data_IF_781873416679
#
_entry.id   IF_781873416679
#
_cell.length_a   1.000
_cell.length_b   1.000
_cell.length_c   1.000
_cell.angle_alpha   90.00
_cell.angle_beta   90.00
_cell.angle_gamma   90.00
#
_symmetry.space_group_name_H-M   'P 1'
#
loop_
_entity.id
_entity.type
_entity.pdbx_description
1 polymer ?
#
# COMPACT_ATOMS: atom_id res chain seq x y z
N UNK A 1 9.12 -80.29 -10.13
CA UNK A 1 8.11 -78.71 -10.22
C UNK A 1 9.18 -77.50 -9.32
N UNK A 2 9.48 -77.08 -10.35
CA UNK A 2 10.75 -76.19 -9.40
C UNK A 2 10.57 -74.46 -9.77
N UNK A 3 9.66 -73.69 -8.93
CA UNK A 3 9.78 -72.16 -9.19
C UNK A 3 10.92 -71.66 -8.67
N UNK A 4 11.53 -70.68 -9.50
CA UNK A 4 12.75 -70.21 -10.30
C UNK A 4 11.87 -68.61 -9.91
N UNK A 5 12.88 -68.53 -8.46
CA UNK A 5 12.46 -66.93 -7.87
C UNK A 5 13.31 -66.31 -8.34
N UNK A 6 13.03 -65.37 -9.79
CA UNK A 6 14.40 -64.49 -10.36
C UNK A 6 14.50 -63.67 -9.23
N UNK A 7 15.75 -63.42 -8.49
CA UNK A 7 16.03 -62.18 -7.40
C UNK A 7 16.40 -60.93 -8.28
N UNK A 8 15.19 -59.89 -8.62
CA UNK A 8 15.64 -59.18 -9.11
C UNK A 8 16.80 -57.99 -8.80
N UNK A 9 17.88 -57.98 -8.78
CA UNK A 9 19.66 -57.84 -8.60
C UNK A 9 19.49 -56.16 -9.24
N UNK A 10 18.35 -55.52 -8.03
CA UNK A 10 18.73 -53.62 -8.53
C UNK A 10 20.27 -53.00 -8.55
N UNK A 11 20.98 -52.85 -9.06
CA UNK A 11 22.40 -52.31 -8.97
C UNK A 11 22.25 -50.71 -8.30
N UNK A 12 23.12 -50.45 -6.87
CA UNK A 12 23.24 -50.62 -6.02
C UNK A 12 23.17 -48.46 -7.15
N UNK A 13 23.74 -48.36 -8.28
CA UNK A 13 23.45 -46.95 -8.81
C UNK A 13 22.36 -46.52 -9.09
N UNK A 14 21.66 -47.38 -9.51
CA UNK A 14 19.99 -47.17 -10.21
C UNK A 14 18.95 -47.02 -8.89
N UNK A 15 19.57 -47.29 -7.40
CA UNK A 15 18.44 -46.58 -6.49
C UNK A 15 19.26 -45.48 -6.08
N UNK A 16 20.63 -45.18 -6.08
CA UNK A 16 20.90 -43.48 -5.73
C UNK A 16 20.25 -42.52 -6.95
N UNK A 17 20.10 -42.70 -8.14
CA UNK A 17 19.80 -41.94 -9.27
C UNK A 17 18.52 -41.83 -9.15
N UNK A 18 17.93 -43.11 -8.48
CA UNK A 18 16.07 -42.99 -8.00
C UNK A 18 16.06 -41.60 -6.79
N UNK A 19 16.96 -41.98 -5.73
CA UNK A 19 16.49 -41.13 -4.67
C UNK A 19 16.97 -39.42 -4.85
N UNK A 20 18.43 -39.47 -5.99
CA UNK A 20 18.78 -38.35 -6.47
C UNK A 20 17.11 -37.83 -7.08
N UNK A 21 16.77 -38.21 -7.97
CA UNK A 21 15.42 -37.90 -8.57
C UNK A 21 14.50 -37.43 -7.56
N UNK A 22 14.16 -38.18 -6.65
CA UNK A 22 13.16 -38.24 -5.46
C UNK A 22 13.14 -36.93 -4.61
N UNK A 23 14.57 -36.44 -4.58
CA UNK A 23 15.39 -35.04 -3.68
C UNK A 23 14.70 -34.13 -4.92
N UNK A 24 15.48 -33.87 -6.29
CA UNK A 24 15.05 -32.75 -6.92
C UNK A 24 13.70 -32.63 -6.80
N UNK A 25 12.79 -33.82 -7.09
CA UNK A 25 11.33 -33.21 -7.87
C UNK A 25 10.70 -32.99 -6.06
N UNK A 26 10.93 -33.49 -4.74
CA UNK A 26 10.81 -32.66 -3.56
C UNK A 26 11.41 -31.44 -3.32
N UNK A 27 12.36 -31.28 -3.95
CA UNK A 27 12.49 -29.63 -3.57
C UNK A 27 12.17 -28.88 -5.10
N UNK A 28 11.40 -29.15 -5.80
CA UNK A 28 10.33 -28.33 -6.74
C UNK A 28 9.17 -28.15 -6.35
N UNK A 29 8.78 -29.36 -5.71
CA UNK A 29 7.29 -29.33 -4.46
C UNK A 29 7.24 -28.44 -3.85
N UNK A 30 8.79 -28.33 -2.86
CA UNK A 30 8.73 -27.37 -1.90
C UNK A 30 8.85 -25.94 -2.02
N UNK A 31 9.62 -25.78 -3.30
CA UNK A 31 9.40 -24.65 -3.61
C UNK A 31 8.63 -24.05 -4.40
N UNK A 32 7.44 -24.77 -5.34
CA UNK A 32 6.35 -24.69 -5.54
C UNK A 32 5.15 -24.34 -4.09
N UNK A 33 5.51 -24.56 -3.38
CA UNK A 33 4.75 -25.09 -2.11
C UNK A 33 5.22 -23.73 -0.72
N UNK A 34 6.17 -22.92 -1.23
CA UNK A 34 6.93 -21.46 -0.70
C UNK A 34 6.62 -20.58 -1.51
N UNK A 35 6.68 -20.91 -3.26
CA UNK A 35 5.77 -19.73 -4.05
C UNK A 35 4.44 -19.88 -3.37
N UNK A 36 4.16 -18.88 -2.09
CA UNK A 36 2.55 -18.30 -2.28
C UNK A 36 2.12 -17.85 -3.58
N UNK A 37 1.37 -18.23 -3.83
CA UNK A 37 0.19 -17.48 -4.93
C UNK A 37 0.19 -16.10 -4.09
N UNK A 38 0.96 -15.23 -4.40
CA UNK A 38 0.44 -14.46 -4.15
C UNK A 38 -0.59 -13.59 -5.09
N UNK A 39 -1.83 -13.64 -4.93
CA UNK A 39 -2.67 -13.42 -6.51
C UNK A 39 -2.75 -11.86 -6.64
N UNK A 40 -2.41 -11.73 -7.64
CA UNK A 40 -2.33 -10.06 -8.40
C UNK A 40 -3.55 -9.76 -8.34
N UNK A 41 -3.50 -8.65 -7.60
CA UNK A 41 -5.18 -7.80 -7.47
C UNK A 41 -5.79 -8.08 -8.99
N UNK A 42 -7.17 -8.66 -9.51
CA UNK A 42 -7.05 -7.83 -10.63
C UNK A 42 -7.42 -6.81 -11.21
N UNK A 43 -7.36 -6.45 -12.49
CA UNK A 43 -7.07 -5.27 -13.43
C UNK A 43 -8.57 -4.33 -12.74
N UNK A 44 -9.23 -4.87 -12.15
CA UNK A 44 -10.91 -4.97 -11.98
C UNK A 44 -10.48 -3.72 -10.70
N UNK A 45 -10.32 -4.45 -9.79
CA UNK A 45 -9.70 -4.39 -8.32
C UNK A 45 -9.38 -2.81 -8.33
N UNK A 46 -8.31 -3.08 -8.99
CA UNK A 46 -6.95 -1.48 -9.16
C UNK A 46 -8.43 -0.79 -9.89
N UNK A 47 -9.10 -0.86 -10.57
CA UNK A 47 -9.17 0.10 -11.52
C UNK A 47 -10.15 0.85 -9.82
N UNK A 48 -11.38 -0.28 -9.44
CA UNK A 48 -12.43 -0.04 -8.76
C UNK A 48 -11.57 1.48 -7.64
N UNK A 49 -10.75 1.03 -6.87
CA UNK A 49 -9.94 1.44 -6.12
C UNK A 49 -9.24 3.05 -6.41
N UNK A 50 -8.34 3.04 -7.49
CA UNK A 50 -8.72 4.13 -8.62
C UNK A 50 -9.42 4.90 -8.49
N UNK A 51 -10.82 4.49 -8.83
CA UNK A 51 -12.28 5.63 -8.89
C UNK A 51 -12.58 5.60 -7.79
N UNK A 52 -12.58 5.06 -6.65
CA UNK A 52 -12.98 5.64 -5.49
C UNK A 52 -12.01 6.46 -4.63
N UNK A 53 -10.29 6.45 -4.52
CA UNK A 53 -9.72 7.36 -4.22
C UNK A 53 -9.87 9.03 -5.03
N UNK A 54 -10.43 8.87 -6.59
CA UNK A 54 -10.52 9.96 -7.33
C UNK A 54 -12.01 10.19 -6.67
N UNK A 55 -13.03 9.69 -6.93
CA UNK A 55 -14.17 10.38 -6.76
C UNK A 55 -14.87 11.17 -5.51
N UNK A 56 -13.08 10.90 -4.77
CA UNK A 56 -13.48 11.83 -2.97
C UNK A 56 -14.38 11.17 -2.16
N UNK A 57 -13.50 11.06 -0.71
CA UNK A 57 -13.98 10.18 -0.09
C UNK A 57 -13.51 11.62 1.55
N UNK A 58 -14.07 10.86 2.51
CA UNK A 58 -13.25 11.49 4.20
C UNK A 58 -13.09 10.35 4.91
N UNK A 59 -11.92 10.62 5.44
CA UNK A 59 -11.57 9.73 6.37
C UNK A 59 -10.50 10.30 7.86
N UNK A 60 -10.51 9.43 8.90
CA UNK A 60 -9.41 10.36 9.51
C UNK A 60 -8.47 9.53 9.64
N UNK A 61 -7.15 10.55 9.51
CA UNK A 61 -6.01 10.06 9.52
C UNK A 61 -4.65 10.10 10.81
N UNK A 62 -4.58 9.26 10.98
CA UNK A 62 -3.07 8.92 11.92
C UNK A 62 -1.92 9.11 11.52
N UNK A 63 -1.12 10.46 11.45
CA UNK A 63 0.05 10.33 10.24
C UNK A 63 1.37 10.37 11.54
N UNK A 64 2.58 10.02 10.96
CA UNK A 64 3.79 10.17 12.01
C UNK A 64 4.77 10.59 11.01
N UNK A 65 5.44 11.34 11.30
CA UNK A 65 6.82 11.85 10.34
C UNK A 65 7.93 12.09 10.85
N UNK A 66 8.80 11.32 11.12
CA UNK A 66 9.50 11.05 12.29
C UNK A 66 9.80 10.87 13.92
N UNK A 67 9.71 12.08 14.50
CA UNK A 67 9.32 11.94 16.24
C UNK A 67 8.16 12.62 15.67
N UNK A 68 7.89 13.13 14.96
CA UNK A 68 6.26 14.16 14.80
C UNK A 68 5.11 12.97 15.12
N UNK A 69 4.01 13.15 16.02
CA UNK A 69 2.92 12.67 15.43
C UNK A 69 1.40 13.60 15.39
N UNK A 70 0.73 13.33 14.60
CA UNK A 70 -0.24 14.24 14.47
C UNK A 70 -1.49 13.30 13.63
N UNK A 71 -2.63 13.93 14.05
CA UNK A 71 -4.33 13.37 13.26
C UNK A 71 -5.16 14.74 13.01
N UNK A 72 -5.85 14.39 11.44
CA UNK A 72 -6.33 15.21 11.05
C UNK A 72 -7.92 14.14 10.83
N UNK A 73 -8.66 15.04 10.70
CA UNK A 73 -9.84 14.93 9.37
C UNK A 73 -9.35 15.37 8.07
N UNK A 74 -9.59 14.31 7.21
CA UNK A 74 -9.54 14.33 5.87
C UNK A 74 -10.45 14.69 4.84
N UNK A 75 -10.80 15.48 3.84
CA UNK A 75 -11.57 15.41 3.05
C UNK A 75 -11.48 15.41 1.81
N UNK A 76 -11.51 15.00 1.05
CA UNK A 76 -11.48 15.06 -0.73
C UNK A 76 -12.41 15.05 -1.35
N UNK A 77 -12.98 16.15 -2.10
CA UNK A 77 -13.93 16.00 -3.45
C UNK A 77 -13.59 15.74 -5.15
N UNK A 78 -12.41 16.10 -5.03
CA UNK A 78 -11.54 15.27 -6.30
C UNK A 78 -10.22 15.39 -5.69
N UNK A 79 -9.57 14.69 -6.89
CA UNK A 79 -7.99 14.85 -6.46
C UNK A 79 -7.32 16.15 -6.83
N UNK A 80 -6.45 16.91 -5.94
CA UNK A 80 -6.42 18.06 -5.70
C UNK A 80 -7.41 19.52 -5.20
N UNK A 81 -8.50 18.73 -4.58
CA UNK A 81 -9.34 19.53 -4.03
C UNK A 81 -9.59 18.61 -2.69
N UNK A 82 -8.84 19.38 -1.05
CA UNK A 82 -9.07 18.42 -0.25
C UNK A 82 -9.00 19.51 0.66
N UNK A 83 -9.40 19.15 1.90
CA UNK A 83 -8.82 19.44 3.44
C UNK A 83 -8.39 18.34 4.16
N UNK A 84 -7.56 19.08 4.98
CA UNK A 84 -6.97 18.81 6.72
C UNK A 84 -7.65 19.24 7.21
N UNK A 85 -8.26 18.91 8.19
CA UNK A 85 -8.60 19.86 9.86
C UNK A 85 -7.65 18.82 10.79
N UNK A 86 -7.01 19.28 11.45
CA UNK A 86 -6.04 18.96 12.57
C UNK A 86 -6.89 18.82 13.92
N UNK A 87 -6.64 17.72 14.45
CA UNK A 87 -7.18 17.72 15.80
C UNK A 87 -6.09 17.33 16.81
N UNK A 88 -4.61 16.72 16.66
CA UNK A 88 -3.32 16.23 17.36
C UNK A 88 -2.29 16.64 17.17
N UNK A 89 -1.44 17.42 17.14
CA UNK A 89 -1.20 17.62 18.95
C UNK A 89 -2.28 19.09 19.52
N UNK A 90 -1.96 19.14 20.71
CA UNK A 90 -2.94 20.60 21.20
C UNK A 90 -2.49 21.91 20.43
N UNK A 91 -1.58 21.30 19.73
CA UNK A 91 -0.55 22.82 18.86
C UNK A 91 -1.15 22.98 17.71
N UNK A 92 -1.34 22.24 17.18
CA UNK A 92 -2.28 22.05 15.60
C UNK A 92 -3.94 22.09 15.79
N UNK A 93 -4.33 21.93 16.89
CA UNK A 93 -6.18 21.83 17.07
C UNK A 93 -6.69 23.08 16.61
N UNK A 94 -7.60 23.10 15.70
CA UNK A 94 -8.33 24.28 14.90
C UNK A 94 -7.36 24.75 13.69
N UNK A 95 -6.46 24.13 13.89
CA UNK A 95 -5.27 24.41 11.90
C UNK A 95 -6.12 23.58 10.47
N UNK A 96 -6.40 24.27 10.28
CA UNK A 96 -6.99 23.73 8.97
C UNK A 96 -6.43 24.17 7.66
N UNK A 97 -5.93 23.59 6.67
CA UNK A 97 -5.24 23.12 5.72
C UNK A 97 -6.43 22.60 4.40
N UNK A 98 -6.30 23.68 3.46
CA UNK A 98 -7.09 23.65 2.14
C UNK A 98 -6.34 23.47 0.83
N UNK A 99 -6.55 22.58 -0.19
CA UNK A 99 -5.79 22.60 -1.11
C UNK A 99 -6.90 22.83 -2.37
N UNK A 100 -6.95 23.90 -2.82
CA UNK A 100 -7.92 23.76 -4.17
C UNK A 100 -7.28 24.68 -5.04
N UNK A 101 -7.40 24.33 -6.29
CA UNK A 101 -6.85 24.96 -7.77
C UNK A 101 -5.47 25.05 -7.65
N UNK A 102 -5.04 24.19 -6.96
CA UNK A 102 -3.17 24.71 -7.11
C UNK A 102 -2.72 25.80 -6.26
N UNK A 103 -3.74 25.76 -4.88
CA UNK A 103 -3.63 26.89 -3.98
C UNK A 103 -3.71 26.13 -2.77
N UNK A 104 -2.31 26.29 -2.01
CA UNK A 104 -2.55 26.13 -0.61
C UNK A 104 -2.47 26.59 0.34
N UNK A 105 -3.69 27.13 0.90
CA UNK A 105 -4.53 28.05 1.96
C UNK A 105 -4.61 27.22 3.64
N UNK A 106 -4.07 27.98 4.00
CA UNK A 106 -3.41 27.15 5.94
C UNK A 106 -4.71 28.71 6.61
N UNK A 107 -5.19 27.91 7.36
CA UNK A 107 -6.31 28.48 8.57
C UNK A 107 -6.22 28.11 10.12
N UNK A 108 -5.78 28.47 10.68
CA UNK A 108 -5.69 28.89 11.89
C UNK A 108 -6.71 30.05 13.21
N UNK A 109 -7.32 29.39 14.00
CA UNK A 109 -8.33 30.07 14.78
C UNK A 109 -9.07 31.48 13.96
N UNK A 110 -9.69 31.10 12.60
CA UNK A 110 -10.06 32.14 12.14
C UNK A 110 -8.78 33.48 11.08
N UNK A 111 -7.83 33.30 11.26
CA UNK A 111 -6.83 34.09 10.48
C UNK A 111 -6.38 33.11 9.25
N UNK A 112 -6.54 33.43 7.80
CA UNK A 112 -6.01 32.47 6.60
C UNK A 112 -5.06 33.28 6.13
N UNK A 113 -4.38 32.65 5.33
CA UNK A 113 -3.16 32.69 4.80
C UNK A 113 -2.73 31.42 3.21
N UNK A 114 -2.48 32.23 1.97
CA UNK A 114 -2.60 31.39 1.27
C UNK A 114 -0.89 31.41 0.82
N UNK A 115 -0.41 29.92 0.57
CA UNK A 115 1.30 29.96 0.38
C UNK A 115 1.12 29.58 -0.70
N UNK A 116 2.18 30.03 -1.09
CA UNK A 116 2.47 30.09 -2.68
C UNK A 116 3.68 29.75 -2.79
N UNK A 117 4.61 28.79 -1.78
CA UNK A 117 5.59 27.83 -1.79
C UNK A 117 5.25 26.21 -1.67
N UNK A 118 5.06 25.75 -3.58
CA UNK A 118 4.95 24.08 -3.57
C UNK A 118 5.65 23.43 -2.64
N UNK A 119 7.11 23.60 -2.88
CA UNK A 119 7.92 23.09 -2.59
C UNK A 119 7.93 22.79 -0.66
N UNK A 120 7.56 23.72 0.56
CA UNK A 120 7.04 23.77 1.28
C UNK A 120 6.33 22.57 1.65
N UNK A 121 5.16 22.52 0.58
CA UNK A 121 3.81 21.82 0.84
C UNK A 121 4.26 20.65 0.59
N UNK A 122 4.73 20.46 -0.65
CA UNK A 122 5.06 18.98 -0.87
C UNK A 122 6.28 17.94 -0.08
N UNK A 123 6.91 18.64 0.46
CA UNK A 123 7.55 18.06 1.57
C UNK A 123 6.97 17.61 3.40
N UNK A 124 5.87 18.56 3.21
CA UNK A 124 4.86 17.93 4.95
C UNK A 124 4.58 16.53 4.44
N UNK A 125 3.50 16.35 5.66
CA UNK A 125 3.40 14.65 5.68
C UNK A 125 1.82 14.82 5.10
N UNK A 126 0.78 16.16 4.79
CA UNK A 126 -0.09 16.57 4.33
C UNK A 126 0.45 15.98 2.56
N UNK A 127 1.10 16.81 2.27
CA UNK A 127 1.82 16.65 1.14
C UNK A 127 2.34 15.30 0.75
N UNK A 128 3.19 14.86 1.10
CA UNK A 128 3.52 13.07 1.28
C UNK A 128 2.04 12.27 0.96
N UNK A 129 1.07 12.47 1.87
CA UNK A 129 -0.25 12.01 2.10
C UNK A 129 -1.00 12.38 0.08
N UNK A 130 -0.52 13.45 -0.15
CA UNK A 130 -1.63 13.41 -1.25
C UNK A 130 -1.01 12.71 -2.01
N UNK A 131 0.52 12.85 -2.31
CA UNK A 131 1.72 12.63 -3.19
C UNK A 131 1.39 10.68 -3.27
N UNK A 132 1.08 10.06 -2.36
CA UNK A 132 0.64 8.99 -2.08
C UNK A 132 -0.66 8.35 -2.86
N UNK A 133 -1.92 9.59 -2.74
CA UNK A 133 -3.22 9.10 -3.44
C UNK A 133 -2.90 9.58 -4.58
N UNK A 134 -2.02 10.60 -5.74
CA UNK A 134 -1.85 10.39 -6.79
C UNK A 134 -1.29 9.48 -7.43
N UNK A 135 -0.40 8.99 -6.83
CA UNK A 135 0.75 7.59 -6.89
C UNK A 135 -0.02 6.39 -7.22
N UNK A 136 -1.12 6.30 -6.29
CA UNK A 136 -2.37 4.78 -6.25
C UNK A 136 -3.06 5.22 -7.62
N UNK A 137 -3.74 6.22 -7.75
CA UNK A 137 -4.51 6.53 -8.48
C UNK A 137 -4.01 6.87 -9.82
N UNK A 138 -2.53 6.69 -10.21
CA UNK A 138 -2.02 6.84 -11.62
C UNK A 138 -1.66 5.09 -11.69
N UNK A 139 -1.65 4.37 -10.84
CA UNK A 139 -1.10 3.01 -11.17
C UNK A 139 0.36 2.87 -11.91
N UNK A 140 1.02 4.18 -11.63
CA UNK A 140 2.51 4.02 -12.47
C UNK A 140 3.60 3.38 -11.72
N UNK A 141 3.90 2.16 -12.53
CA UNK A 141 5.18 1.35 -11.74
C UNK A 141 4.50 0.45 -10.49
N UNK A 142 3.55 0.67 -9.89
CA UNK A 142 3.20 -0.03 -8.84
C UNK A 142 3.53 -1.64 -8.84
N UNK A 143 3.89 -2.39 -8.02
CA UNK A 143 3.90 -3.56 -8.13
C UNK A 143 2.69 -4.25 -7.13
N UNK A 144 1.98 -5.20 -7.55
CA UNK A 144 0.55 -5.25 -6.42
C UNK A 144 0.94 -6.91 -5.53
N UNK A 145 0.58 -6.81 -4.66
CA UNK A 145 0.35 -8.33 -4.08
C UNK A 145 -0.59 -8.08 -2.97
N UNK A 146 -1.30 -9.63 -2.85
CA UNK A 146 -2.59 -9.66 -1.99
C UNK A 146 -1.95 -10.82 -0.70
N UNK A 147 -2.20 -10.30 0.24
CA UNK A 147 -1.89 -11.21 1.46
C UNK A 147 -2.55 -11.10 2.72
N UNK A 148 -3.66 -12.09 2.99
CA UNK A 148 -4.76 -12.30 4.27
C UNK A 148 -5.65 -11.40 3.92
N UNK A 149 -6.22 -11.20 2.28
CA UNK A 149 -7.24 -10.20 2.18
C UNK A 149 -6.60 -8.68 2.27
N UNK A 150 -5.55 -8.32 1.94
CA UNK A 150 -4.84 -7.02 2.16
C UNK A 150 -4.19 -7.00 1.03
N UNK A 151 -4.74 -5.74 -0.03
CA UNK A 151 -3.56 -5.47 -1.06
C UNK A 151 -2.93 -4.72 -0.81
N UNK A 152 -1.37 -5.40 -0.78
CA UNK A 152 -0.13 -3.98 -0.88
C UNK A 152 0.03 -3.51 -2.21
N UNK A 153 0.08 -2.14 -2.40
CA UNK A 153 0.81 -1.76 -3.80
C UNK A 153 2.48 -0.97 -3.34
N UNK A 154 3.51 -1.53 -4.49
CA UNK A 154 4.48 -0.27 -3.79
C UNK A 154 5.12 -0.21 -4.96
N UNK A 155 6.03 0.74 -4.58
CA UNK A 155 7.07 1.22 -5.65
C UNK A 155 8.80 0.17 -5.24
N UNK A 156 9.39 0.48 -6.08
CA UNK A 156 10.39 -0.34 -5.68
C UNK A 156 11.32 0.51 -5.12
N UNK A 157 12.09 0.62 -4.23
CA UNK A 157 13.27 1.65 -3.42
C UNK A 157 14.30 1.35 -3.26
N UNK A 158 15.18 0.97 -1.85
CA UNK A 158 16.12 0.36 -2.03
C UNK A 158 16.01 -1.79 -1.72
N UNK A 159 16.86 -2.47 -1.44
CA UNK A 159 17.19 -3.55 -1.17
C UNK A 159 16.30 -4.27 -0.19
N UNK A 160 16.07 -3.51 1.09
CA UNK A 160 15.53 -3.49 2.32
C UNK A 160 13.84 -2.84 2.18
N UNK A 161 13.99 -1.70 1.61
CA UNK A 161 12.41 -0.81 1.88
C UNK A 161 11.92 -0.64 0.33
N UNK A 162 10.74 -0.61 0.10
CA UNK A 162 10.16 0.10 -0.76
C UNK A 162 10.37 1.87 -0.67
N UNK A 163 10.28 2.14 -1.84
CA UNK A 163 10.24 3.59 -1.76
C UNK A 163 8.64 4.47 -1.15
N UNK A 164 8.09 2.93 -1.82
CA UNK A 164 6.41 3.64 -1.35
C UNK A 164 5.52 2.16 -1.32
N UNK A 165 4.85 2.31 0.12
CA UNK A 165 4.21 1.25 0.29
C UNK A 165 2.59 1.60 0.65
N UNK A 166 1.28 1.21 -0.08
CA UNK A 166 0.09 1.47 0.60
C UNK A 166 -0.52 0.13 0.49
N UNK A 167 -1.27 0.02 1.51
CA UNK A 167 -2.21 -0.82 2.15
C UNK A 167 -3.97 -0.67 1.57
N UNK A 168 -4.80 -1.99 1.12
CA UNK A 168 -5.85 -0.98 1.17
C UNK A 168 -6.62 -2.31 1.10
N UNK A 169 -7.83 -2.28 1.13
CA UNK A 169 -8.70 -3.52 1.87
C UNK A 169 -9.41 -3.64 0.18
N UNK A 170 -9.29 -4.65 -0.58
CA UNK A 170 -9.75 -4.82 -1.97
C UNK A 170 -11.38 -4.72 -2.45
N UNK A 171 -12.27 -5.55 -1.10
CA UNK A 171 -13.49 -5.63 -1.08
C UNK A 171 -14.12 -4.55 -0.85
N UNK A 172 -13.47 -3.78 -0.43
CA UNK A 172 -14.46 -2.34 -0.02
C UNK A 172 -13.53 -1.18 -0.92
N UNK A 173 -12.63 -1.46 -1.32
CA UNK A 173 -11.81 -0.48 -2.14
C UNK A 173 -11.13 0.56 -1.01
N UNK A 174 -11.53 0.29 0.19
CA UNK A 174 -10.84 1.58 1.40
C UNK A 174 -9.19 1.28 1.50
N UNK A 175 -8.34 2.57 1.34
CA UNK A 175 -7.31 3.28 2.05
C UNK A 175 -6.71 2.73 3.10
N UNK A 176 -6.02 1.88 4.28
CA UNK A 176 -5.73 1.47 4.66
C UNK A 176 -4.33 2.17 5.87
N UNK A 177 -3.49 1.87 5.02
CA UNK A 177 -2.36 2.75 5.49
C UNK A 177 -1.37 2.70 3.96
N UNK A 178 -0.72 4.54 4.17
CA UNK A 178 0.56 4.51 3.31
C UNK A 178 1.71 5.21 3.85
N UNK A 179 2.73 4.41 3.21
CA UNK A 179 4.27 4.59 3.85
C UNK A 179 5.32 5.26 2.97
N UNK A 180 6.09 6.14 3.39
CA UNK A 180 7.29 6.44 3.07
C UNK A 180 8.43 6.07 3.44
N UNK A 181 8.92 4.69 3.15
CA UNK A 181 10.39 4.30 4.83
C UNK A 181 11.26 5.47 4.54
N UNK A 182 11.59 5.62 3.45
CA UNK A 182 13.04 6.63 3.63
C UNK A 182 12.66 8.46 3.73
N UNK A 183 11.29 8.66 4.06
CA UNK A 183 10.68 10.10 4.40
C UNK A 183 10.51 9.68 5.85
N UNK A 184 10.90 8.67 6.34
CA UNK A 184 9.95 7.74 7.78
C UNK A 184 8.95 8.77 7.75
N UNK A 185 7.94 8.73 7.29
CA UNK A 185 6.38 8.88 6.86
C UNK A 185 5.98 7.70 6.62
N UNK A 186 4.99 8.22 7.55
CA UNK A 186 3.27 6.53 7.67
C UNK A 186 2.33 7.39 8.26
N UNK A 187 1.04 6.84 7.46
CA UNK A 187 -0.46 7.00 7.87
C UNK A 187 -0.66 5.95 7.95
N UNK A 188 -1.83 6.06 8.90
CA UNK A 188 -2.99 4.78 9.45
C UNK A 188 -4.11 5.94 8.97
N UNK A 189 -5.17 5.16 7.95
CA UNK A 189 -6.38 5.50 7.61
C UNK A 189 -7.29 5.00 8.56
N UNK A 190 -8.11 5.91 8.58
CA UNK A 190 -9.60 5.32 9.38
C UNK A 190 -10.99 5.58 9.26
N UNK A 191 -12.19 5.56 9.45
CA UNK A 191 -13.77 5.68 9.02
C UNK A 191 -13.85 6.20 7.65
N UNK A 192 -13.30 5.69 7.12
CA UNK A 192 -12.58 5.73 5.23
C UNK A 192 -14.60 5.59 4.72
N UNK A 193 -15.18 6.76 3.91
CA UNK A 193 -16.19 6.86 3.35
C UNK A 193 -16.12 7.54 2.17
N UNK A 194 -16.23 6.80 1.16
CA UNK A 194 -16.48 7.23 -0.26
C UNK A 194 -17.46 8.35 -0.15
N UNK A 195 -17.39 9.79 -0.93
CA UNK A 195 -18.19 10.30 -1.48
C UNK A 195 -19.41 9.97 -2.46
N UNK A 196 -20.46 9.31 -1.96
CA UNK A 196 -21.70 9.14 -2.93
C UNK A 196 -21.41 10.34 -3.98
N UNK A 197 -20.99 9.65 -5.61
CA UNK A 197 -21.01 10.50 -6.51
C UNK A 197 -22.68 10.91 -6.96
N UNK A 198 -23.16 11.93 -7.04
CA UNK A 198 -24.39 12.25 -6.95
C UNK A 198 -24.89 12.79 -8.41
#
# INVERSE_FOLDING_TARGET
MMQMLSRFFVPKKLIAVLLALLVVIGSIFLFQKFSSSSDEASAQDLSRIAANLSGGFTANLSMEYGDFQSAAQFEQRYIGDCTFRFSSPPSLDGFELTLSDGKVTVCYRGISSSISNDQLFESSGAGLFLQALETITSMQGLSSQTEDGILTLSLPGSEEDPAFSAKLNPTDAELLEVSFPQENFKVVVSDFSPSSAK
#
